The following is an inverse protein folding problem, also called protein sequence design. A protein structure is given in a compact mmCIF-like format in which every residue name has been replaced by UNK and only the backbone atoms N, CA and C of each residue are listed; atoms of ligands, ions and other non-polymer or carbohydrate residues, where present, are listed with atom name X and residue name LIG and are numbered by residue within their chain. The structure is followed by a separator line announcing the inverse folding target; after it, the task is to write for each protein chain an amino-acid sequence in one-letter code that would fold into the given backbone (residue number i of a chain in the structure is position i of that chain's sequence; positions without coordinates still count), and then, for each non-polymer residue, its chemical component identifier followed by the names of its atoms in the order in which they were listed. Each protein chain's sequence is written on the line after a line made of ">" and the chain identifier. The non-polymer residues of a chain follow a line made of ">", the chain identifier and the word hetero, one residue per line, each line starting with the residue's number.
data_IF_324063983981
#
_entry.id   IF_324063983981
#
_cell.length_a   1.000
_cell.length_b   1.000
_cell.length_c   1.000
_cell.angle_alpha   90.00
_cell.angle_beta   90.00
_cell.angle_gamma   90.00
#
_symmetry.space_group_name_H-M   'P 1'
#
loop_
_entity.id
_entity.type
_entity.pdbx_description
1 polymer ?
#
# COMPACT_ATOMS: atom_id res chain seq x y z
N UNK A 1 -0.29 24.14 4.66
CA UNK A 1 -1.70 23.72 3.40
C UNK A 1 -1.03 21.89 3.23
N UNK A 2 -2.12 21.08 3.25
CA UNK A 2 -1.33 19.72 2.71
C UNK A 2 -2.18 19.77 1.62
N UNK A 3 -1.12 18.74 0.58
CA UNK A 3 -1.59 18.86 -0.86
C UNK A 3 -2.28 17.34 -0.77
N UNK A 4 -3.57 17.40 -1.57
CA UNK A 4 -4.47 16.49 -2.15
C UNK A 4 -3.91 15.93 -3.41
N UNK A 5 -3.97 14.84 -3.98
CA UNK A 5 -3.47 14.08 -5.10
C UNK A 5 -4.73 13.16 -5.36
N UNK A 6 -4.80 12.19 -6.81
CA UNK A 6 -5.36 11.21 -7.19
C UNK A 6 -4.67 10.13 -6.45
N UNK A 7 -5.44 8.70 -6.37
CA UNK A 7 -4.41 7.63 -5.45
C UNK A 7 -3.65 7.03 -6.67
N UNK A 8 -3.85 7.05 -8.01
CA UNK A 8 -2.86 6.65 -9.00
C UNK A 8 -1.99 7.73 -9.26
N UNK A 9 -1.95 8.63 -8.54
CA UNK A 9 -0.49 9.94 -8.54
C UNK A 9 -0.04 9.71 -7.64
N UNK A 10 -0.74 9.19 -6.30
CA UNK A 10 0.29 8.70 -5.10
C UNK A 10 1.02 7.87 -5.36
N UNK A 11 0.23 6.86 -5.42
CA UNK A 11 1.21 4.96 -6.32
C UNK A 11 2.06 5.49 -7.34
N UNK A 12 2.04 6.56 -7.84
CA UNK A 12 3.02 6.48 -9.15
C UNK A 12 4.50 7.19 -8.25
N UNK A 13 4.50 7.79 -7.49
CA UNK A 13 5.50 8.19 -6.16
C UNK A 13 6.29 6.89 -5.69
N UNK A 14 5.92 5.64 -6.02
CA UNK A 14 6.62 4.90 -5.12
C UNK A 14 8.10 4.20 -6.13
N UNK A 15 8.75 4.45 -6.19
CA UNK A 15 9.84 3.17 -7.59
C UNK A 15 9.98 1.95 -6.63
N UNK A 16 11.08 1.55 -7.82
CA UNK A 16 11.13 -0.07 -7.57
C UNK A 16 12.21 0.07 -6.21
N UNK A 17 12.48 -1.09 -5.10
CA UNK A 17 13.22 -0.91 -4.17
C UNK A 17 12.90 0.15 -2.71
N UNK A 18 11.56 0.75 -3.15
CA UNK A 18 11.22 1.28 -1.97
C UNK A 18 10.50 0.34 -0.33
N UNK A 19 11.42 1.42 0.80
CA UNK A 19 10.83 0.58 1.71
C UNK A 19 9.74 1.54 1.88
N UNK A 20 8.34 1.07 1.99
CA UNK A 20 7.05 1.40 2.52
C UNK A 20 6.72 0.67 4.27
N UNK A 21 6.76 1.68 4.72
CA UNK A 21 5.74 1.55 6.02
C UNK A 21 4.27 2.18 5.99
N UNK A 22 3.50 1.18 6.21
CA UNK A 22 2.36 0.91 6.10
C UNK A 22 1.82 1.10 7.61
N UNK A 23 0.77 1.90 7.77
CA UNK A 23 -0.13 2.13 9.29
C UNK A 23 -1.57 1.32 9.12
N UNK A 24 -2.09 1.35 9.88
CA UNK A 24 -3.11 0.51 10.30
C UNK A 24 -3.17 -0.45 11.25
N UNK A 25 -3.88 -1.34 11.61
CA UNK A 25 -4.07 -3.55 12.13
C UNK A 25 -5.26 -3.83 11.48
N UNK A 26 -4.72 -4.69 11.97
CA UNK A 26 -6.26 -5.80 11.44
C UNK A 26 -7.60 -5.49 10.97
N UNK A 27 -8.50 -6.05 10.63
CA UNK A 27 -9.55 -6.13 10.57
C UNK A 27 -9.90 -4.87 9.34
N UNK A 28 -8.99 -4.43 8.89
CA UNK A 28 -9.30 -2.61 8.43
C UNK A 28 -8.92 -1.81 8.51
N UNK A 29 -8.48 -1.55 10.29
CA UNK A 29 -8.34 -0.39 11.37
C UNK A 29 -7.62 0.73 10.78
N UNK A 30 -7.84 1.69 10.31
CA UNK A 30 -7.21 2.68 9.84
C UNK A 30 -5.82 2.48 8.77
N UNK A 31 -6.45 1.03 7.88
CA UNK A 31 -5.29 0.81 6.59
C UNK A 31 -5.87 2.02 5.13
N UNK A 32 -4.90 2.62 4.56
CA UNK A 32 -5.09 3.49 3.29
C UNK A 32 -5.52 1.64 2.02
N UNK A 33 -6.34 1.84 2.44
CA UNK A 33 -7.02 0.45 1.50
C UNK A 33 -7.26 1.13 0.24
N UNK A 34 -7.78 2.29 -0.37
CA UNK A 34 -7.75 2.51 -1.41
C UNK A 34 -5.99 2.44 -2.31
N UNK A 35 -5.04 2.88 -1.68
CA UNK A 35 -3.57 3.05 -1.63
C UNK A 35 -3.37 1.46 -2.21
N UNK A 36 -3.37 0.86 -1.06
CA UNK A 36 -2.84 -0.78 -1.47
C UNK A 36 -3.48 -1.30 -2.80
N UNK A 37 -4.82 -1.26 -2.70
CA UNK A 37 -5.87 -1.68 -4.12
C UNK A 37 -5.17 -1.36 -5.14
N UNK A 38 -4.89 0.17 -5.18
CA UNK A 38 -4.40 1.29 -6.40
C UNK A 38 -2.69 0.31 -7.00
N UNK A 39 -2.11 0.51 -5.83
CA UNK A 39 -0.70 -0.18 -5.93
C UNK A 39 -0.40 -2.02 -6.74
N UNK A 40 -1.47 -2.57 -5.93
CA UNK A 40 -1.55 -4.10 -6.41
C UNK A 40 -2.39 -3.49 -7.94
N UNK A 41 -3.05 -3.28 -8.30
CA UNK A 41 -3.24 -3.05 -9.95
C UNK A 41 -2.70 -2.19 -10.15
N UNK A 42 -1.57 -1.48 -10.12
CA UNK A 42 -0.54 -0.78 -11.07
C UNK A 42 0.54 -2.36 -11.20
N UNK A 43 0.65 -2.83 -10.24
CA UNK A 43 1.64 -4.06 -10.14
C UNK A 43 1.63 -5.00 -10.84
N UNK A 44 0.02 -5.37 -11.21
CA UNK A 44 -0.36 -6.47 -11.73
C UNK A 44 -0.68 -6.01 -13.06
N UNK A 45 -0.89 -5.03 -13.68
CA UNK A 45 -0.59 -4.44 -15.17
C UNK A 45 0.86 -3.64 -15.58
N UNK A 46 1.83 -3.51 -14.54
CA UNK A 46 2.79 -3.01 -15.39
C UNK A 46 4.33 -3.83 -14.94
N UNK A 47 3.78 -4.92 -14.16
CA UNK A 47 5.19 -5.24 -13.16
C UNK A 47 5.63 -4.56 -12.55
N UNK A 48 5.26 -3.68 -11.80
CA UNK A 48 6.08 -1.99 -11.45
C UNK A 48 5.07 -1.52 -10.31
N UNK A 49 5.57 -1.11 -9.32
CA UNK A 49 7.55 -1.15 -8.72
C UNK A 49 7.30 -2.64 -8.41
N UNK A 50 8.70 -3.07 -8.25
CA UNK A 50 9.37 -3.86 -8.07
C UNK A 50 10.43 -4.05 -6.53
N UNK A 51 10.35 -5.02 -5.98
CA UNK A 51 11.72 -4.94 -4.94
C UNK A 51 11.56 -4.29 -3.52
N UNK A 52 10.14 -4.03 -3.45
CA UNK A 52 9.63 -3.08 -2.38
C UNK A 52 10.06 -3.96 -0.98
N UNK A 53 10.26 -3.44 0.03
CA UNK A 53 10.08 -3.89 1.14
C UNK A 53 9.19 -2.99 2.35
N UNK A 54 7.89 -4.37 2.44
CA UNK A 54 6.77 -3.65 3.62
C UNK A 54 7.29 -4.05 5.29
N UNK A 55 6.96 -2.56 6.01
CA UNK A 55 7.01 -2.82 6.85
C UNK A 55 5.63 -2.06 7.77
N UNK A 56 5.27 -3.43 8.43
CA UNK A 56 3.88 -3.20 8.99
C UNK A 56 3.98 -3.27 10.34
N UNK A 57 3.84 -2.12 11.49
CA UNK A 57 3.80 -2.65 12.85
C UNK A 57 3.00 -3.32 13.98
N UNK A 58 2.27 -3.60 13.27
CA UNK A 58 1.10 -4.98 13.69
C UNK A 58 0.96 -5.73 12.28
N UNK A 59 0.36 -6.96 12.36
CA UNK A 59 -0.66 -7.88 11.47
C UNK A 59 -1.52 -7.16 10.75
N UNK A 60 -2.15 -7.26 9.48
CA UNK A 60 -2.91 -6.33 8.66
C UNK A 60 -3.76 -7.10 8.07
N UNK A 61 -5.13 -7.33 7.51
CA UNK A 61 -5.97 -8.37 6.80
C UNK A 61 -6.84 -8.72 7.86
N UNK A 62 -7.61 -9.26 7.36
CA UNK A 62 -8.99 -10.05 7.90
C UNK A 62 -9.16 -10.78 8.99
N UNK A 63 -8.12 -10.94 9.65
CA UNK A 63 -7.59 -12.37 10.58
C UNK A 63 -8.61 -13.36 10.44
N UNK A 64 -8.58 -13.76 9.50
CA UNK A 64 -9.22 -15.50 9.02
C UNK A 64 -9.01 -16.18 9.87
N UNK A 65 -9.73 -17.34 10.26
CA UNK A 65 -9.55 -18.30 11.11
C UNK A 65 -8.61 -18.81 10.87
N UNK A 66 -7.04 -19.09 11.45
CA UNK A 66 -5.68 -20.00 11.92
C UNK A 66 -6.44 -20.34 13.23
#
# INVERSE_FOLDING_TARGET
>A
MSKVIDVREAVGLVPDGSTLLIGGSGAGHALPQRFIDELAAVFAQAGRPRDLTTIRVVGIGDFAER
#
